data_IF_751466090060
#
_entry.id   IF_751466090060
#
_cell.length_a   1.000
_cell.length_b   1.000
_cell.length_c   1.000
_cell.angle_alpha   90.00
_cell.angle_beta   90.00
_cell.angle_gamma   90.00
#
_symmetry.space_group_name_H-M   'P 1'
#
loop_
_entity.id
_entity.type
_entity.pdbx_description
1 polymer ?
#
# COMPACT_ATOMS: atom_id res chain seq x y z
N UNK A 1 -7.60 -9.96 -21.06
CA UNK A 1 -6.99 -8.19 -21.04
C UNK A 1 -6.79 -7.73 -19.93
N UNK A 2 -8.04 -7.39 -19.50
CA UNK A 2 -7.90 -6.06 -18.61
C UNK A 2 -7.11 -6.71 -17.15
N UNK A 3 -7.12 -7.84 -17.24
CA UNK A 3 -6.90 -8.64 -14.96
C UNK A 3 -5.44 -8.59 -15.67
N UNK A 4 -4.69 -8.77 -16.51
CA UNK A 4 -2.91 -8.49 -16.76
C UNK A 4 -2.72 -7.13 -16.62
N UNK A 5 -3.04 -6.08 -17.09
CA UNK A 5 -2.82 -4.77 -16.82
C UNK A 5 -3.33 -4.43 -15.69
N UNK A 6 -4.27 -4.94 -14.91
CA UNK A 6 -4.68 -4.41 -13.52
C UNK A 6 -3.39 -5.30 -12.73
N UNK A 7 -2.93 -6.25 -13.04
CA UNK A 7 -1.98 -6.82 -12.40
C UNK A 7 -0.40 -6.06 -12.77
N UNK A 8 -0.23 -5.42 -14.03
CA UNK A 8 1.02 -4.96 -14.54
C UNK A 8 0.52 -3.31 -13.23
N UNK A 9 -0.33 -2.61 -13.37
CA UNK A 9 -0.46 -1.58 -12.47
C UNK A 9 -0.51 -1.77 -11.12
N UNK A 10 -0.48 -2.80 -10.77
CA UNK A 10 -0.57 -3.22 -8.92
C UNK A 10 1.14 -3.35 -8.88
N UNK A 11 1.66 -3.96 -9.40
CA UNK A 11 3.11 -4.82 -9.77
C UNK A 11 4.27 -3.27 -9.74
N UNK A 12 3.80 -2.39 -11.14
CA UNK A 12 4.44 -0.82 -11.12
C UNK A 12 4.55 -0.25 -9.76
N UNK A 13 2.96 0.06 -9.40
CA UNK A 13 2.80 0.66 -7.85
C UNK A 13 3.52 0.37 -6.46
N UNK A 14 3.34 -0.87 -6.35
CA UNK A 14 4.73 -1.90 -5.72
C UNK A 14 5.90 -1.22 -5.50
N UNK A 15 6.17 -1.34 -6.94
CA UNK A 15 8.25 -1.04 -6.98
C UNK A 15 8.33 -0.05 -7.20
N UNK A 16 7.56 1.37 -7.28
CA UNK A 16 7.62 2.53 -7.41
C UNK A 16 7.69 2.84 -5.72
N UNK A 17 6.76 2.42 -4.98
CA UNK A 17 6.56 2.94 -3.51
C UNK A 17 8.22 1.99 -2.77
N UNK A 18 8.21 0.69 -2.84
CA UNK A 18 9.74 0.11 -2.41
C UNK A 18 10.76 0.94 -2.73
N UNK A 19 11.19 1.13 -4.25
CA UNK A 19 12.11 2.18 -4.96
C UNK A 19 12.20 3.23 -4.59
N UNK A 20 11.25 3.87 -3.94
CA UNK A 20 11.05 5.40 -3.40
C UNK A 20 11.31 5.16 -2.19
N UNK A 21 11.05 4.15 -1.22
CA UNK A 21 11.46 3.98 0.31
C UNK A 21 12.88 3.47 0.60
N UNK A 22 13.14 2.93 -0.63
CA UNK A 22 14.82 2.24 -0.61
C UNK A 22 15.90 3.39 -0.78
N UNK A 23 15.32 4.55 -1.77
CA UNK A 23 16.39 5.75 -1.73
C UNK A 23 16.25 6.34 -0.65
N UNK A 24 15.12 6.58 -0.57
CA UNK A 24 15.27 7.73 0.74
C UNK A 24 16.33 7.21 2.19
N UNK A 25 15.92 6.32 2.28
CA UNK A 25 16.84 5.16 3.69
C UNK A 25 18.06 5.31 3.17
N UNK A 26 18.30 5.27 1.73
CA UNK A 26 19.78 5.38 1.35
C UNK A 26 20.44 6.40 1.50
N UNK A 27 19.87 7.44 0.94
CA UNK A 27 20.24 9.25 1.23
C UNK A 27 19.82 9.88 3.00
N UNK A 28 19.20 9.14 3.93
CA UNK A 28 18.83 9.96 5.06
C UNK A 28 19.89 8.69 5.61
N UNK A 29 20.11 7.17 5.53
CA UNK A 29 21.17 6.80 6.56
C UNK A 29 22.67 7.50 5.84
N UNK A 30 22.88 8.06 5.23
CA UNK A 30 23.73 9.61 4.81
C UNK A 30 23.84 10.54 5.62
N UNK A 31 22.82 10.94 5.95
CA UNK A 31 22.72 11.96 6.68
C UNK A 31 22.72 11.78 8.75
N UNK A 32 22.33 11.03 8.82
CA UNK A 32 22.15 10.89 10.12
C UNK A 32 20.48 11.23 10.55
N UNK A 33 19.56 11.26 10.19
CA UNK A 33 18.27 11.68 9.95
C UNK A 33 17.75 11.20 11.12
N UNK A 34 16.99 11.29 12.31
CA UNK A 34 16.56 10.64 13.29
C UNK A 34 15.01 10.16 13.11
N UNK A 35 14.33 10.22 11.80
CA UNK A 35 12.79 10.04 11.26
C UNK A 35 13.32 8.59 10.53
N UNK A 36 14.78 8.23 10.05
CA UNK A 36 14.82 7.17 9.09
C UNK A 36 14.26 5.51 9.30
N UNK A 37 13.94 5.48 11.13
CA UNK A 37 13.30 4.37 11.82
C UNK A 37 11.89 4.02 11.01
N UNK A 38 11.15 5.64 11.09
CA UNK A 38 9.92 5.38 10.30
C UNK A 38 9.64 4.63 9.07
N UNK A 39 10.62 5.24 8.34
CA UNK A 39 10.83 5.12 6.95
C UNK A 39 11.42 3.88 6.63
N UNK A 40 12.16 2.75 7.42
CA UNK A 40 12.38 1.81 7.15
C UNK A 40 11.58 0.82 7.24
N UNK A 41 10.11 1.17 8.67
CA UNK A 41 9.18 0.76 9.29
C UNK A 41 8.67 0.04 8.05
N UNK A 42 8.37 1.90 6.88
CA UNK A 42 7.54 1.78 6.00
C UNK A 42 7.98 1.09 4.74
N UNK A 43 8.88 0.71 4.57
CA UNK A 43 9.67 0.08 4.36
C UNK A 43 9.67 -1.14 4.43
N UNK A 44 9.50 -1.88 4.95
CA UNK A 44 9.35 -3.16 5.45
C UNK A 44 7.30 -3.84 5.40
N UNK A 45 6.60 -2.48 5.82
CA UNK A 45 5.39 -2.97 5.61
C UNK A 45 4.84 -3.01 4.16
N UNK A 46 5.63 -1.99 3.10
CA UNK A 46 5.29 -1.85 1.94
C UNK A 46 5.83 -3.72 0.96
N UNK A 47 6.98 -4.19 1.87
CA UNK A 47 8.15 -4.90 1.44
C UNK A 47 7.06 -6.56 1.76
N UNK A 48 6.69 -6.40 3.05
CA UNK A 48 5.43 -7.55 3.54
C UNK A 48 4.05 -7.51 2.27
N UNK A 49 3.76 -6.52 1.85
CA UNK A 49 2.13 -6.29 1.59
C UNK A 49 2.23 -6.93 0.13
N UNK A 50 3.60 -6.58 -0.56
CA UNK A 50 3.73 -7.42 -2.11
C UNK A 50 2.69 -6.29 -2.75
N UNK A 51 2.91 -6.88 -4.14
CA UNK A 51 2.06 -6.17 -4.98
C UNK A 51 0.24 -6.41 -5.08
N UNK A 52 0.24 -7.81 -4.07
CA UNK A 52 -1.26 -8.80 -3.43
C UNK A 52 -1.71 -6.72 -2.49
N UNK A 53 -1.02 -6.90 -1.82
CA UNK A 53 -1.68 -5.90 -0.69
C UNK A 53 -1.98 -3.97 -1.43
N UNK A 54 -1.48 -4.31 -2.70
CA UNK A 54 -1.53 -2.51 -3.16
C UNK A 54 -3.24 -2.57 -3.52
N UNK A 55 -4.12 -1.85 -3.65
CA UNK A 55 -5.10 -1.33 -3.76
C UNK A 55 -5.59 -1.15 -5.13
N UNK A 56 -6.43 -1.67 -6.18
CA UNK A 56 -7.07 -1.50 -6.82
C UNK A 56 -7.39 0.04 -7.17
N UNK A 57 -7.18 0.47 -8.69
CA UNK A 57 -7.93 1.67 -8.98
C UNK A 57 -9.18 1.52 -9.93
N UNK A 58 -10.21 2.00 -10.23
CA UNK A 58 -10.86 2.49 -10.76
C UNK A 58 -10.79 3.73 -11.24
N UNK A 59 -10.85 4.13 -12.86
CA UNK A 59 -11.26 5.75 -13.36
C UNK A 59 -12.83 5.83 -13.55
N UNK A 60 -13.35 7.17 -12.73
CA UNK A 60 -14.14 7.25 -12.56
C UNK A 60 -14.17 8.76 -13.36
N UNK A 61 -15.43 9.71 -12.98
CA UNK A 61 -15.25 11.50 -13.18
C UNK A 61 -16.76 11.91 -12.34
N UNK A 62 -16.09 12.52 -11.55
CA UNK A 62 -16.95 13.51 -10.72
C UNK A 62 -16.70 14.56 -11.26
N UNK A 63 -18.33 15.08 -11.49
CA UNK A 63 -18.37 16.61 -12.29
C UNK A 63 -17.49 16.77 -13.48
N UNK A 64 -17.21 16.26 -14.17
CA UNK A 64 -16.45 16.28 -15.26
C UNK A 64 -14.70 16.37 -14.54
N UNK A 65 -14.60 16.19 -13.92
CA UNK A 65 -13.29 15.86 -13.28
C UNK A 65 -12.98 14.14 -13.36
N UNK A 66 -11.70 13.84 -13.63
CA UNK A 66 -11.44 12.58 -13.42
C UNK A 66 -10.96 12.39 -12.56
N UNK A 67 -11.05 11.49 -11.39
CA UNK A 67 -10.78 10.44 -10.18
C UNK A 67 -10.59 9.22 -10.57
N UNK A 68 -10.01 8.81 -9.70
CA UNK A 68 -9.58 7.34 -9.16
C UNK A 68 -10.34 6.78 -8.04
N UNK A 69 -11.35 6.00 -8.27
CA UNK A 69 -11.76 5.13 -7.01
C UNK A 69 -10.95 3.99 -6.41
N UNK A 70 -10.39 4.00 -5.31
CA UNK A 70 -9.71 3.56 -4.61
C UNK A 70 -10.36 1.96 -4.02
N UNK A 71 -10.55 0.44 -4.22
CA UNK A 71 -11.26 -0.20 -4.08
C UNK A 71 -10.75 -0.76 -2.82
N UNK A 72 -11.24 -1.00 -1.23
CA UNK A 72 -10.51 -1.49 -0.04
C UNK A 72 -10.20 -2.82 -0.26
N UNK A 73 -9.22 -3.34 0.15
CA UNK A 73 -8.50 -5.19 0.63
C UNK A 73 -9.34 -5.34 2.04
N UNK A 74 -10.92 -6.09 1.67
CA UNK A 74 -11.13 -6.19 3.02
C UNK A 74 -10.50 -7.37 4.35
N UNK A 75 -9.40 -7.82 3.53
CA UNK A 75 -8.53 -8.65 4.72
C UNK A 75 -7.20 -8.03 4.83
N UNK A 76 -7.24 -6.73 4.25
CA UNK A 76 -5.96 -5.85 5.06
C UNK A 76 -6.87 -5.15 5.89
N UNK A 77 -5.50 -4.70 6.84
CA UNK A 77 -5.89 -3.98 7.86
C UNK A 77 -5.96 -2.27 7.39
N UNK A 78 -6.24 -1.52 8.00
CA UNK A 78 -6.50 0.00 7.15
C UNK A 78 -5.32 0.60 7.62
N UNK A 79 -4.45 0.85 6.14
CA UNK A 79 -2.80 1.61 6.43
C UNK A 79 -3.02 2.32 5.69
N UNK A 80 -4.43 3.15 4.96
CA UNK A 80 -4.45 4.02 3.75
C UNK A 80 -3.49 5.30 4.26
N UNK A 81 -3.47 5.47 5.25
CA UNK A 81 -2.62 6.75 5.85
C UNK A 81 -1.06 7.01 5.86
N UNK A 82 -0.27 5.27 5.86
CA UNK A 82 1.11 4.64 5.77
C UNK A 82 1.26 5.31 4.23
N UNK A 83 0.66 4.54 3.72
CA UNK A 83 0.03 4.46 1.94
C UNK A 83 0.56 5.74 1.31
N UNK A 84 -0.45 6.48 1.77
CA UNK A 84 -0.93 7.95 1.46
C UNK A 84 0.43 8.57 1.65
N UNK A 85 1.45 8.75 3.17
CA UNK A 85 2.43 9.02 2.93
C UNK A 85 3.21 9.21 2.11
N UNK A 86 3.61 7.67 1.60
CA UNK A 86 4.12 6.87 0.63
C UNK A 86 3.98 7.97 -0.29
N UNK A 87 2.69 8.05 -0.96
CA UNK A 87 2.46 8.48 -2.45
C UNK A 87 2.66 10.14 -2.35
N UNK A 88 2.23 10.48 -1.19
CA UNK A 88 2.65 12.44 -1.09
C UNK A 88 4.31 12.66 -1.18
N UNK A 89 4.97 11.45 -0.85
CA UNK A 89 6.62 11.67 -0.97
C UNK A 89 7.12 11.64 -2.66
N UNK A 90 6.48 10.59 -2.75
CA UNK A 90 6.45 10.48 -4.71
C UNK A 90 5.94 11.32 -5.41
N UNK A 91 5.13 12.34 -4.90
CA UNK A 91 4.47 13.08 -5.33
C UNK A 91 4.84 14.69 -5.63
N UNK A 92 5.68 14.85 -3.95
CA UNK A 92 7.27 15.90 -3.92
C UNK A 92 8.48 15.70 -4.51
N UNK A 93 8.41 14.66 -4.53
CA UNK A 93 9.86 14.08 -4.99
C UNK A 93 9.52 14.00 -6.56
N UNK A 94 8.41 13.56 -7.19
CA UNK A 94 8.48 13.31 -8.42
C UNK A 94 7.99 14.90 -9.13
N UNK A 95 7.87 15.73 -8.26
CA UNK A 95 7.45 17.54 -9.00
C UNK A 95 8.58 17.72 -8.93
N UNK A 96 9.42 18.15 -8.65
CA UNK A 96 10.73 18.15 -9.20
C UNK A 96 11.71 17.92 -10.43
N UNK A 97 10.81 16.47 -10.95
CA UNK A 97 11.59 15.97 -12.12
C UNK A 97 10.29 15.75 -13.54
N UNK A 98 8.87 15.79 -13.41
CA UNK A 98 8.18 15.45 -14.21
C UNK A 98 7.63 16.80 -14.43
N UNK A 99 7.69 17.30 -15.85
CA UNK A 99 7.14 18.59 -16.26
C UNK A 99 6.13 18.03 -17.37
N UNK A 100 6.00 16.57 -17.86
CA UNK A 100 4.97 16.44 -18.34
C UNK A 100 4.38 14.90 -18.30
N UNK A 101 3.47 14.74 -18.24
CA UNK A 101 1.92 13.73 -17.48
C UNK A 101 0.85 14.41 -17.19
N UNK A 102 -0.11 13.56 -17.51
CA UNK A 102 -1.63 14.12 -17.02
C UNK A 102 -1.67 14.70 -15.46
N UNK A 103 -2.09 15.44 -15.05
CA UNK A 103 -2.27 16.10 -14.01
C UNK A 103 -2.96 14.67 -13.17
N UNK A 104 -2.24 14.67 -11.61
CA UNK A 104 -2.73 13.72 -10.91
C UNK A 104 -3.72 13.56 -10.86
N UNK A 105 -4.57 13.00 -11.21
CA UNK A 105 -6.46 12.34 -10.52
C UNK A 105 -6.66 12.61 -9.57
N UNK A 106 -7.91 13.13 -8.38
CA UNK A 106 -7.94 13.18 -7.26
C UNK A 106 -8.06 11.82 -6.78
N UNK A 107 -8.03 10.71 -5.92
CA UNK A 107 -7.89 9.73 -5.74
C UNK A 107 -9.37 9.61 -4.21
N UNK A 108 -10.25 8.86 -4.67
CA UNK A 108 -11.77 8.83 -3.79
C UNK A 108 -11.31 7.35 -3.33
N UNK A 109 -10.77 7.63 -1.71
CA UNK A 109 -10.77 6.51 -0.62
C UNK A 109 -12.06 6.86 0.14
N UNK A 110 -12.48 5.31 0.45
CA UNK A 110 -13.54 5.18 1.72
C UNK A 110 -14.98 4.64 0.82
N UNK A 111 -15.22 4.88 -0.03
CA UNK A 111 -16.64 4.12 -0.69
C UNK A 111 -16.30 2.67 -0.18
N UNK A 112 -17.29 2.03 -0.50
CA UNK A 112 -17.95 0.59 0.28
C UNK A 112 -17.33 -0.31 -0.73
N UNK A 113 -16.44 0.20 -2.30
CA UNK A 113 -15.87 -0.12 -2.98
C UNK A 113 -15.23 -1.35 -2.71
N UNK A 114 -15.48 -2.64 -2.01
CA UNK A 114 -14.91 -3.99 -1.86
C UNK A 114 -13.77 -4.49 -3.45
N UNK A 115 -12.64 -4.77 -2.78
CA UNK A 115 -11.82 -5.17 -3.56
C UNK A 115 -12.30 -7.05 -3.87
N UNK A 116 -12.30 -7.57 -5.16
CA UNK A 116 -13.10 -9.20 -4.48
C UNK A 116 -11.69 -9.83 -5.41
N UNK A 117 -10.10 -9.52 -5.12
CA UNK A 117 -9.27 -9.75 -5.16
C UNK A 117 -8.80 -10.63 -3.78
N UNK A 118 -8.20 -11.89 -3.94
CA UNK A 118 -8.25 -12.72 -2.89
C UNK A 118 -7.20 -12.31 -1.63
N UNK A 119 -6.93 -13.07 -0.98
CA UNK A 119 -6.17 -11.61 0.47
C UNK A 119 -4.58 -12.81 -0.07
N UNK A 120 -3.61 -11.94 0.35
CA UNK A 120 -2.32 -12.27 0.18
C UNK A 120 -1.70 -13.45 1.17
N UNK A 121 -1.26 -14.33 0.76
CA UNK A 121 -0.83 -15.55 1.84
C UNK A 121 0.78 -14.62 2.06
N UNK A 122 1.16 -15.29 3.28
CA UNK A 122 2.47 -15.31 3.93
C UNK A 122 3.06 -14.55 4.55
N UNK A 123 1.51 -13.20 4.99
CA UNK A 123 1.87 -11.58 5.55
C UNK A 123 1.70 -12.22 7.27
N UNK A 124 2.33 -11.43 7.54
CA UNK A 124 2.32 -11.24 9.02
C UNK A 124 0.82 -11.35 9.95
N UNK A 125 0.52 -12.06 10.85
CA UNK A 125 -0.95 -12.15 11.43
C UNK A 125 -1.38 -10.62 11.27
N UNK A 126 -0.22 -9.35 11.78
CA UNK A 126 -0.67 -8.12 12.14
C UNK A 126 -1.41 -6.89 11.00
N UNK A 127 -0.72 -7.75 9.57
CA UNK A 127 -1.21 -7.27 8.28
C UNK A 127 -2.35 -7.42 8.12
N UNK A 128 -3.58 -8.54 8.67
CA UNK A 128 -4.49 -8.67 8.12
C UNK A 128 -5.44 -7.73 9.28
N UNK A 129 -6.75 -7.34 8.81
CA UNK A 129 -7.85 -7.29 9.64
C UNK A 129 -8.60 -7.70 10.21
N UNK A 130 -8.63 -7.55 11.47
CA UNK A 130 -9.35 -8.76 12.94
C UNK A 130 -10.20 -9.01 12.57
N UNK A 131 -11.34 -8.08 12.58
CA UNK A 131 -12.49 -8.56 11.91
C UNK A 131 -13.03 -9.80 10.54
N UNK A 132 -11.66 -9.47 9.48
CA UNK A 132 -12.38 -10.22 8.75
C UNK A 132 -10.90 -11.82 9.10
N UNK A 133 -10.25 -11.74 9.61
CA UNK A 133 -9.55 -12.60 10.38
C UNK A 133 -10.26 -13.79 11.11
N UNK A 134 -10.87 -13.06 11.76
CA UNK A 134 -11.86 -13.87 13.11
C UNK A 134 -13.13 -14.66 12.47
N UNK A 135 -13.44 -14.00 11.42
CA UNK A 135 -14.41 -14.89 10.63
C UNK A 135 -14.09 -16.02 9.96
N UNK A 136 -12.70 -15.79 9.61
CA UNK A 136 -12.26 -17.11 8.59
C UNK A 136 -11.72 -18.77 9.56
N UNK A 137 -11.75 -19.64 9.19
CA UNK A 137 -11.49 -21.11 9.64
C UNK A 137 -10.63 -20.82 9.88
N UNK A 138 -9.80 -21.49 10.93
CA UNK A 138 -8.56 -22.05 11.37
C UNK A 138 -7.57 -23.10 10.12
N UNK A 139 -8.25 -23.72 9.71
CA UNK A 139 -7.86 -24.29 8.53
C UNK A 139 -7.49 -23.75 7.23
N UNK A 140 -8.37 -22.81 6.95
CA UNK A 140 -7.99 -21.82 6.26
C UNK A 140 -7.18 -20.69 6.44
N UNK A 141 -6.62 -20.16 7.59
CA UNK A 141 -5.78 -19.45 8.46
C UNK A 141 -4.44 -20.19 8.36
N UNK A 142 -4.53 -21.28 8.45
CA UNK A 142 -2.98 -22.11 8.62
C UNK A 142 -2.42 -22.80 7.20
N UNK A 143 -3.77 -22.91 6.72
CA UNK A 143 -3.41 -23.81 5.51
C UNK A 143 -3.40 -22.94 3.84
N UNK A 144 -4.02 -21.88 4.17
CA UNK A 144 -4.12 -20.77 2.80
C UNK A 144 -3.41 -19.84 2.67
N UNK A 145 -3.46 -19.33 4.14
CA UNK A 145 -2.58 -17.62 4.48
C UNK A 145 -1.64 -17.92 4.81
N UNK A 146 -0.87 -19.07 5.63
CA UNK A 146 0.53 -19.26 5.64
C UNK A 146 1.38 -18.54 6.37
N UNK A 147 0.65 -17.82 7.53
CA UNK A 147 1.32 -16.51 8.22
C UNK A 147 2.35 -16.84 8.97
N UNK A 148 3.57 -15.86 8.97
CA UNK A 148 4.62 -16.69 9.13
C UNK A 148 4.72 -16.31 10.90
N UNK A 149 5.55 -17.14 11.69
CA UNK A 149 5.96 -17.02 13.30
C UNK A 149 6.21 -15.05 13.23
N UNK A 150 7.33 -15.16 12.67
CA UNK A 150 7.89 -13.27 12.89
C UNK A 150 6.61 -12.35 12.75
N UNK A 151 5.94 -11.99 14.09
CA UNK A 151 4.76 -11.01 13.71
C UNK A 151 5.60 -9.77 13.23
N UNK A 152 4.71 -8.86 12.57
CA UNK A 152 4.93 -7.45 11.91
C UNK A 152 5.20 -6.40 13.42
N UNK A 153 5.87 -6.07 14.01
CA UNK A 153 5.64 -4.58 15.43
C UNK A 153 4.57 -3.49 14.80
N UNK A 154 3.95 -2.84 14.59
CA UNK A 154 3.25 -1.92 15.11
C UNK A 154 3.81 -0.74 14.92
N UNK A 155 4.26 0.22 14.24
CA UNK A 155 5.10 1.43 14.65
C UNK A 155 3.22 2.94 14.77
N UNK A 156 3.48 3.49 15.80
CA UNK A 156 2.66 4.59 16.10
C UNK A 156 3.40 5.43 15.59
N UNK A 157 3.45 5.99 14.18
CA UNK A 157 3.58 7.31 13.23
C UNK A 157 3.01 8.32 13.80
N UNK A 158 3.05 8.37 15.50
CA UNK A 158 2.51 9.94 16.49
C UNK A 158 2.49 10.99 15.45
N UNK A 159 1.50 11.59 15.51
CA UNK A 159 1.17 13.19 15.04
C UNK A 159 1.83 14.01 15.30
N UNK A 160 2.67 15.00 14.64
CA UNK A 160 2.96 16.12 14.86
C UNK A 160 1.28 16.84 14.35
#
# INVERSE_FOLDING_TARGET
LERARRNTRLLEKYHRREGLLRQLIEEKASGCEPDIEGWKWLHELVTNLTEMGMSSEESDDENGVAVFRVRALPWRRDIEKELSLVDALGSQRGSLYQKRGAKPAKRVRGTQLLSSRPPAAGLPRALYRNEWWNEREDNYRRLTLGVPEKDFMWMNLVRN
#
